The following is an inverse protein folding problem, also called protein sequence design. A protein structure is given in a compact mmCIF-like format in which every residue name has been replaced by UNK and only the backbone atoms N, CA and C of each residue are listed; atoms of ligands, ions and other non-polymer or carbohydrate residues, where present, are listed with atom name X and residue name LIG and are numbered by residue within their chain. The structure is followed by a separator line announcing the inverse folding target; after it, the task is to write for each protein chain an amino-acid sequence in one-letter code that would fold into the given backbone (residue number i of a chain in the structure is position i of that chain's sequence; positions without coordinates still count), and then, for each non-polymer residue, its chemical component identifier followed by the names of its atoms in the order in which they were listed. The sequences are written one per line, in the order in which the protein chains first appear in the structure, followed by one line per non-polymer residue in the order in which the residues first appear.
data_IF_779030494557
#
_entry.id   IF_779030494557
#
_cell.length_a   1.000
_cell.length_b   1.000
_cell.length_c   1.000
_cell.angle_alpha   90.00
_cell.angle_beta   90.00
_cell.angle_gamma   90.00
#
_symmetry.space_group_name_H-M   'P 1'
#
loop_
_entity.id
_entity.type
_entity.pdbx_description
1 polymer ?
#
# COMPACT_ATOMS: atom_id res chain seq x y z
N UNK A 1 4.48 16.66 0.58
CA UNK A 1 5.06 17.06 1.66
C UNK A 1 5.40 16.84 2.45
N UNK A 2 7.51 16.54 2.60
CA UNK A 2 7.43 15.76 4.06
C UNK A 2 7.11 15.97 5.05
N UNK A 3 6.32 14.86 5.81
CA UNK A 3 6.19 15.41 7.23
C UNK A 3 6.44 14.01 8.19
N UNK A 4 6.97 14.98 9.45
CA UNK A 4 7.86 14.09 10.41
C UNK A 4 6.49 14.18 11.42
N UNK A 5 6.34 12.81 11.58
CA UNK A 5 5.71 12.33 13.32
C UNK A 5 6.47 11.64 14.44
N UNK A 6 6.60 12.48 15.27
CA UNK A 6 7.53 12.03 16.64
C UNK A 6 6.22 11.74 17.42
N UNK A 7 6.69 9.97 17.54
CA UNK A 7 5.49 9.37 18.45
C UNK A 7 4.57 8.39 17.43
N UNK A 8 4.49 6.99 17.75
CA UNK A 8 3.56 6.21 16.86
C UNK A 8 2.47 5.40 17.67
N UNK A 9 2.27 5.86 19.01
CA UNK A 9 0.91 5.82 19.39
C UNK A 9 0.00 5.77 18.46
N UNK A 10 -1.62 5.95 19.37
CA UNK A 10 -2.94 5.76 18.63
C UNK A 10 -2.73 7.39 17.60
N UNK A 11 -2.77 8.09 18.42
CA UNK A 11 -3.11 9.20 17.41
C UNK A 11 -1.92 9.37 16.14
N UNK A 12 -0.42 9.31 16.59
CA UNK A 12 0.98 9.49 15.61
C UNK A 12 0.41 8.68 14.15
N UNK A 13 0.33 7.58 14.86
CA UNK A 13 0.15 6.24 13.68
C UNK A 13 -1.65 6.12 13.18
N UNK A 14 -2.15 6.95 13.31
CA UNK A 14 -3.66 6.90 12.28
C UNK A 14 -3.46 8.65 11.81
N UNK A 15 -2.39 9.74 12.49
CA UNK A 15 -2.52 10.80 11.62
C UNK A 15 -1.79 10.22 10.57
N UNK A 16 -0.43 9.43 10.43
CA UNK A 16 0.40 9.43 9.74
C UNK A 16 -0.09 9.06 8.93
N UNK A 17 -1.15 7.36 8.77
CA UNK A 17 -1.49 7.13 7.60
C UNK A 17 -2.33 7.76 6.70
N UNK A 18 -3.46 8.12 7.66
CA UNK A 18 -4.21 9.03 6.72
C UNK A 18 -3.52 10.33 5.66
N UNK A 19 -2.42 10.58 6.47
CA UNK A 19 -1.17 11.78 5.55
C UNK A 19 -0.57 11.08 4.40
N UNK A 20 -0.41 9.98 4.52
CA UNK A 20 0.29 8.76 3.34
C UNK A 20 -1.08 8.29 2.77
N UNK A 21 -2.41 8.19 3.34
CA UNK A 21 -3.61 7.83 1.88
C UNK A 21 -4.00 9.84 0.99
N UNK A 22 -3.57 10.59 1.51
CA UNK A 22 -3.18 12.05 1.04
C UNK A 22 -2.72 12.46 -0.03
N UNK A 23 -1.20 11.37 0.32
CA UNK A 23 0.05 11.85 -0.90
C UNK A 23 1.09 12.30 -0.64
N UNK A 24 1.45 12.68 0.93
CA UNK A 24 2.35 13.15 1.62
C UNK A 24 3.16 11.69 1.89
N UNK A 25 4.58 12.63 1.87
CA UNK A 25 5.62 11.36 2.06
C UNK A 25 5.84 11.26 3.96
N UNK A 26 5.56 10.68 4.81
CA UNK A 26 5.72 10.50 5.84
C UNK A 26 6.65 9.20 6.38
N UNK A 27 7.31 9.47 7.82
CA UNK A 27 8.52 9.23 8.72
C UNK A 27 8.08 9.78 9.73
N UNK A 28 7.66 8.55 10.55
CA UNK A 28 6.98 8.05 12.22
C UNK A 28 8.54 7.91 12.57
N UNK A 29 8.77 9.21 13.75
CA UNK A 29 9.96 8.83 14.26
C UNK A 29 9.73 8.21 16.06
N UNK A 30 10.18 7.03 16.31
CA UNK A 30 9.83 6.25 17.43
C UNK A 30 10.87 5.56 18.07
N UNK A 31 10.87 5.65 19.47
CA UNK A 31 11.97 5.17 19.98
C UNK A 31 11.84 3.71 20.35
N UNK A 32 10.74 3.06 20.55
CA UNK A 32 10.56 1.42 20.31
C UNK A 32 11.19 0.84 19.24
N UNK A 33 11.90 0.67 19.12
CA UNK A 33 12.33 -0.53 17.26
C UNK A 33 11.20 -1.50 17.22
N UNK A 34 10.52 -2.48 17.96
CA UNK A 34 9.74 -3.10 17.73
C UNK A 34 8.44 -2.54 16.82
N UNK A 35 8.43 -1.16 17.68
CA UNK A 35 7.09 -0.42 17.09
C UNK A 35 7.64 0.10 15.76
N UNK A 36 8.84 0.48 15.45
CA UNK A 36 9.28 0.90 13.97
C UNK A 36 9.55 -0.45 13.02
N UNK A 37 9.69 -1.73 13.73
CA UNK A 37 9.56 -2.61 12.64
C UNK A 37 8.52 -3.10 12.46
N UNK A 38 7.26 -2.97 13.04
CA UNK A 38 5.96 -3.38 13.07
C UNK A 38 5.53 -2.71 11.91
N UNK A 39 5.91 -1.29 12.65
CA UNK A 39 4.94 -0.79 10.74
C UNK A 39 5.95 -0.40 9.20
N UNK A 40 7.59 -0.59 9.50
CA UNK A 40 8.13 -1.09 8.23
C UNK A 40 7.82 -2.54 7.65
N UNK A 41 7.37 -3.53 8.58
CA UNK A 41 6.47 -4.10 8.06
C UNK A 41 5.02 -4.52 7.14
N UNK A 42 4.47 -3.14 7.36
CA UNK A 42 3.22 -3.26 6.87
C UNK A 42 2.17 -3.46 7.70
N UNK A 43 2.59 -3.43 8.75
CA UNK A 43 1.70 -3.94 10.09
C UNK A 43 1.40 -2.75 11.13
N UNK A 44 0.28 -2.81 11.46
CA UNK A 44 -0.61 -2.12 12.64
C UNK A 44 0.24 -1.64 14.09
N UNK A 45 0.90 -1.37 14.62
CA UNK A 45 1.31 -1.10 16.28
C UNK A 45 0.12 -1.18 17.27
N UNK A 46 -1.21 -0.37 16.74
CA UNK A 46 -2.15 -0.40 17.43
C UNK A 46 -3.38 -1.22 16.66
N UNK A 47 -4.24 -1.20 17.44
CA UNK A 47 -5.57 -1.88 17.16
C UNK A 47 -6.43 -1.01 17.11
N UNK A 48 -6.85 -0.46 15.70
CA UNK A 48 -7.90 0.65 15.22
C UNK A 48 -8.82 0.18 14.27
N UNK A 49 -9.49 0.31 13.96
CA UNK A 49 -10.66 -0.71 12.73
C UNK A 49 -9.82 0.49 11.39
N UNK A 50 -9.67 -0.39 10.73
CA UNK A 50 -9.29 -0.01 9.47
C UNK A 50 -8.03 0.41 9.09
N UNK A 51 -7.02 1.03 10.02
CA UNK A 51 -6.26 1.11 10.28
C UNK A 51 -5.00 0.10 9.57
N UNK A 52 -4.76 -1.07 10.12
CA UNK A 52 -3.88 -2.09 9.26
C UNK A 52 -3.64 -2.39 7.98
N UNK A 53 -4.98 -1.94 7.43
CA UNK A 53 -5.24 -1.99 5.67
C UNK A 53 -4.34 -0.79 5.17
N UNK A 54 -4.18 0.35 5.86
CA UNK A 54 -3.96 1.62 5.49
C UNK A 54 -2.17 1.44 5.59
N UNK A 55 -1.96 0.70 6.74
CA UNK A 55 -0.51 0.93 7.11
C UNK A 55 0.01 -0.19 6.07
N UNK A 56 -0.46 -1.58 6.30
CA UNK A 56 0.13 -1.99 4.47
C UNK A 56 -0.12 -1.49 3.54
N UNK A 57 -1.03 -0.83 3.02
CA UNK A 57 -1.19 0.01 1.52
C UNK A 57 0.24 1.10 1.26
N UNK A 58 0.29 1.85 2.78
CA UNK A 58 1.55 2.69 2.57
C UNK A 58 2.69 2.81 3.07
N UNK A 59 3.06 1.70 4.02
CA UNK A 59 4.09 0.77 4.49
C UNK A 59 4.29 -0.48 4.41
N UNK A 60 5.81 -1.19 4.60
CA UNK A 60 5.99 -2.34 3.79
C UNK A 60 7.68 -2.25 3.69
N UNK A 61 8.21 -3.22 3.04
CA UNK A 61 8.60 -3.77 2.59
C UNK A 61 8.54 -2.99 0.62
N UNK A 62 9.50 -2.53 0.67
CA UNK A 62 9.40 -2.23 -1.33
C UNK A 62 9.10 -3.62 -1.50
N UNK A 63 7.70 -3.89 -2.57
CA UNK A 63 7.00 -5.21 -3.14
C UNK A 63 8.35 -4.77 -4.56
N UNK A 64 9.51 -4.80 -4.55
CA UNK A 64 10.32 -5.39 -5.65
C UNK A 64 9.91 -6.25 -6.55
N UNK A 65 9.38 -6.05 -6.94
CA UNK A 65 8.15 -7.22 -8.36
C UNK A 65 9.59 -8.00 -8.98
N UNK A 66 10.25 -8.62 -8.03
CA UNK A 66 10.97 -9.70 -8.74
C UNK A 66 9.85 -10.47 -8.85
N UNK A 67 9.29 -10.56 -10.53
CA UNK A 67 8.50 -11.35 -11.26
C UNK A 67 9.14 -12.68 -11.08
N UNK A 68 8.26 -13.59 -9.69
CA UNK A 68 8.02 -14.98 -10.20
C UNK A 68 6.67 -15.00 -10.37
N UNK A 69 6.75 -14.92 -11.94
CA UNK A 69 5.85 -15.64 -12.63
C UNK A 69 5.99 -17.05 -11.66
N UNK A 70 4.80 -17.38 -11.12
CA UNK A 70 4.44 -18.48 -10.19
C UNK A 70 4.17 -19.09 -11.62
N UNK A 71 5.20 -19.79 -12.81
CA UNK A 71 4.80 -20.71 -13.97
C UNK A 71 3.50 -21.22 -13.70
N UNK A 72 2.42 -21.10 -14.51
CA UNK A 72 1.36 -21.84 -14.35
C UNK A 72 1.69 -23.07 -14.97
N UNK A 73 1.95 -23.76 -14.78
CA UNK A 73 2.03 -25.20 -14.90
C UNK A 73 0.75 -25.94 -15.12
N UNK A 74 -0.01 -25.60 -15.70
CA UNK A 74 -1.26 -26.42 -16.35
C UNK A 74 -0.61 -27.30 -17.66
N UNK A 75 -1.27 -28.49 -17.60
CA UNK A 75 -0.89 -29.36 -18.72
C UNK A 75 -1.14 -28.91 -19.93
N UNK A 76 -0.37 -28.47 -20.75
CA UNK A 76 -0.76 -28.23 -21.93
C UNK A 76 -1.69 -29.33 -22.71
N UNK A 77 -3.02 -28.88 -22.77
CA UNK A 77 -3.92 -29.85 -23.50
C UNK A 77 -4.20 -29.07 -24.82
N UNK A 78 -3.55 -29.90 -25.28
CA UNK A 78 -3.26 -29.84 -27.07
C UNK A 78 -4.80 -29.80 -27.44
N UNK A 79 -5.40 -27.89 -28.24
CA UNK A 79 -6.75 -28.42 -28.57
C UNK A 79 -6.65 -28.73 -30.13
N UNK A 80 -6.70 -29.83 -30.30
CA UNK A 80 -7.44 -30.46 -31.67
C UNK A 80 -8.86 -29.88 -31.75
N UNK A 81 -9.39 -28.43 -32.53
CA UNK A 81 -10.20 -28.19 -32.62
C UNK A 81 -10.80 -28.42 -34.61
N UNK A 82 -11.64 -29.81 -34.41
CA UNK A 82 -12.13 -29.55 -36.12
C UNK A 82 -12.54 -28.20 -35.69
N UNK A 83 -12.55 -27.30 -37.06
CA UNK A 83 -13.19 -26.68 -37.66
C UNK A 83 -14.57 -26.91 -37.93
N UNK A 84 -15.94 -26.59 -37.03
CA UNK A 84 -17.21 -26.42 -37.42
C UNK A 84 -17.62 -25.25 -37.68
N UNK A 85 -17.56 -24.98 -38.76
CA UNK A 85 -18.44 -23.03 -38.82
C UNK A 85 -19.73 -22.92 -38.45
N UNK A 86 -19.14 -22.17 -36.71
CA UNK A 86 -20.71 -21.31 -36.68
C UNK A 86 -21.47 -20.32 -37.02
N UNK A 87 -22.16 -20.51 -37.63
CA UNK A 87 -23.25 -20.19 -38.30
C UNK A 87 -24.45 -19.61 -37.19
N UNK A 88 -23.86 -18.44 -36.41
CA UNK A 88 -25.53 -18.06 -35.83
C UNK A 88 -25.62 -16.84 -36.05
N UNK A 89 -26.39 -16.09 -35.74
CA UNK A 89 -27.19 -14.56 -36.42
C UNK A 89 -26.39 -13.96 -35.70
N UNK A 90 -25.52 -13.00 -36.43
CA UNK A 90 -24.79 -11.47 -35.40
C UNK A 90 -25.98 -10.62 -34.39
N UNK A 91 -25.59 -11.02 -33.07
CA UNK A 91 -26.27 -10.30 -32.37
C UNK A 91 -25.64 -8.95 -32.21
N UNK A 92 -25.77 -7.63 -32.26
CA UNK A 92 -24.94 -6.44 -31.68
C UNK A 92 -25.38 -6.59 -30.50
N UNK A 93 -24.45 -6.60 -29.65
CA UNK A 93 -23.98 -6.59 -28.00
C UNK A 93 -24.03 -4.78 -28.13
N UNK A 94 -24.60 -4.09 -27.77
CA UNK A 94 -24.80 -2.68 -27.02
C UNK A 94 -24.94 -3.20 -25.80
N UNK A 95 -23.52 -3.46 -24.96
CA UNK A 95 -23.32 -3.28 -23.14
C UNK A 95 -22.91 -1.96 -23.50
N UNK A 96 -22.96 -1.60 -22.28
CA UNK A 96 -22.30 -0.18 -22.12
C UNK A 96 -21.02 0.30 -22.08
N UNK A 97 -20.29 0.95 -22.02
CA UNK A 97 -19.23 0.99 -22.37
C UNK A 97 -18.82 1.56 -20.91
N UNK A 98 -18.49 0.10 -19.89
CA UNK A 98 -17.84 0.99 -18.70
C UNK A 98 -16.37 1.18 -18.83
N UNK A 99 -16.12 2.17 -18.85
CA UNK A 99 -14.92 2.58 -18.57
C UNK A 99 -14.30 2.10 -16.92
N UNK A 100 -13.66 0.73 -17.33
CA UNK A 100 -12.70 0.57 -16.81
C UNK A 100 -11.75 1.12 -16.31
N UNK A 101 -11.10 2.46 -15.94
CA UNK A 101 -10.35 3.16 -15.41
C UNK A 101 -9.74 2.78 -14.30
N UNK A 102 -9.42 1.32 -14.54
CA UNK A 102 -8.31 1.05 -13.43
C UNK A 102 -7.39 2.03 -12.75
N UNK A 103 -6.66 1.66 -11.64
CA UNK A 103 -6.15 2.90 -10.91
C UNK A 103 -4.94 2.93 -11.91
N UNK A 104 -4.32 3.91 -12.22
CA UNK A 104 -3.25 4.24 -12.97
C UNK A 104 -2.02 3.79 -12.01
N UNK A 105 -1.39 2.76 -12.66
CA UNK A 105 -0.55 2.05 -11.53
C UNK A 105 0.96 3.02 -11.26
N UNK A 106 0.94 3.98 -10.46
CA UNK A 106 1.97 4.23 -9.55
C UNK A 106 2.63 2.89 -8.64
N UNK A 107 3.21 2.38 -9.17
CA UNK A 107 4.25 1.31 -8.79
C UNK A 107 5.15 1.97 -7.46
N UNK A 108 4.61 2.56 -6.21
CA UNK A 108 5.35 3.27 -4.95
C UNK A 108 5.37 2.43 -4.14
N UNK A 109 6.93 2.34 -4.32
CA UNK A 109 7.61 2.28 -2.80
C UNK A 109 6.68 2.72 -1.75
N UNK A 110 6.02 2.22 -0.60
CA UNK A 110 5.20 2.62 0.29
C UNK A 110 5.55 4.13 0.82
N UNK A 111 4.74 5.52 0.81
CA UNK A 111 5.26 6.88 1.15
C UNK A 111 5.30 7.23 2.51
N UNK A 112 5.01 5.79 3.99
CA UNK A 112 4.88 6.04 5.24
C UNK A 112 6.17 5.05 5.46
N UNK A 113 7.30 5.50 6.21
CA UNK A 113 8.19 4.87 7.02
C UNK A 113 8.68 4.68 8.55
N UNK A 114 8.76 4.24 9.24
CA UNK A 114 9.29 4.51 10.81
C UNK A 114 11.13 4.26 10.48
N UNK A 115 11.38 5.33 12.25
CA UNK A 115 12.39 5.27 12.38
C UNK A 115 12.81 5.37 13.83
N UNK A 116 13.80 5.29 14.11
CA UNK A 116 14.64 5.49 15.35
C UNK A 116 15.31 7.21 15.56
N UNK A 117 15.73 7.31 14.25
CA UNK A 117 16.87 8.44 13.78
C UNK A 117 15.89 9.52 14.01
N UNK A 118 16.08 10.57 14.78
CA UNK A 118 15.77 12.05 14.76
C UNK A 118 16.23 12.81 13.45
N UNK A 119 17.56 12.78 13.01
CA UNK A 119 18.14 13.16 12.16
C UNK A 119 17.20 13.09 10.74
N UNK A 120 16.12 12.34 10.12
CA UNK A 120 15.13 12.39 9.22
C UNK A 120 14.45 13.47 9.41
N UNK A 121 14.13 14.17 10.81
CA UNK A 121 12.89 15.20 10.84
C UNK A 121 13.84 16.27 10.47
N UNK A 122 14.89 16.85 10.26
CA UNK A 122 15.38 17.63 9.96
C UNK A 122 15.24 17.68 8.32
N UNK A 123 14.93 16.98 7.63
CA UNK A 123 14.53 17.09 6.17
C UNK A 123 13.09 16.62 5.61
N UNK A 124 12.50 17.83 6.59
CA UNK A 124 11.18 17.84 6.49
C UNK A 124 10.05 19.37 6.70
N UNK A 125 9.26 19.35 5.75
CA UNK A 125 8.59 20.92 5.58
C UNK A 125 7.77 20.90 7.13
N UNK A 126 7.17 19.92 8.05
CA UNK A 126 6.20 20.04 8.94
C UNK A 126 6.71 18.47 9.92
N UNK A 127 6.94 19.16 10.57
CA UNK A 127 6.66 17.99 12.23
C UNK A 127 5.69 18.34 13.24
N UNK A 128 5.11 16.98 13.24
CA UNK A 128 3.66 17.20 14.95
C UNK A 128 4.82 16.45 16.00
N UNK A 129 4.86 16.95 17.15
CA UNK A 129 5.07 16.40 18.04
C UNK A 129 3.90 15.75 18.70
N UNK A 130 3.91 14.26 19.23
CA UNK A 130 2.67 13.77 19.98
C UNK A 130 3.29 13.35 21.11
N UNK A 131 2.93 13.95 22.17
CA UNK A 131 3.16 13.54 23.63
C UNK A 131 2.61 11.92 23.68
N UNK A 132 3.22 10.72 24.56
CA UNK A 132 2.68 9.65 24.70
C UNK A 132 1.58 10.15 25.96
N UNK A 133 0.56 10.59 25.80
CA UNK A 133 -0.62 10.17 26.54
C UNK A 133 -0.69 8.87 27.00
N UNK A 134 -0.23 8.13 28.16
CA UNK A 134 -0.27 7.14 28.56
C UNK A 134 -1.68 7.50 29.87
N UNK A 135 -2.34 6.76 29.12
CA UNK A 135 -4.56 6.85 29.13
C UNK A 135 -4.32 5.52 30.34
#
# INVERSE_FOLDING_TARGET
MHVSIIGSGYVGTTIAACLADLGHEVVNVEIDERIVETINAGEAPIHESGLAERIAEHAGPDADHDGSDAEHAGPDADHDGSDAEHAGPDVDHDGPDTDHHGPDGSNASGNLRATTDYADVRETDVTFLLSLIHI
#
